data_IF_282091415358
#
_entry.id   IF_282091415358
#
_cell.length_a   1.000
_cell.length_b   1.000
_cell.length_c   1.000
_cell.angle_alpha   90.00
_cell.angle_beta   90.00
_cell.angle_gamma   90.00
#
_symmetry.space_group_name_H-M   'P 1'
#
loop_
_entity.id
_entity.type
_entity.pdbx_description
1 polymer ?
#
# COMPACT_ATOMS: atom_id res chain seq x y z
N UNK A 1 0.44 -2.78 -12.77
CA UNK A 1 0.50 -1.34 -11.80
C UNK A 1 -0.29 -0.37 -11.97
N UNK A 2 -0.93 0.11 -10.89
CA UNK A 2 -2.13 1.31 -11.53
C UNK A 2 -1.65 2.29 -10.50
N UNK A 3 -1.53 3.85 -10.93
CA UNK A 3 -1.46 4.02 -9.23
C UNK A 3 -2.91 6.14 -9.23
N UNK A 4 -3.65 5.55 -8.35
CA UNK A 4 -4.69 6.25 -7.81
C UNK A 4 -4.25 7.30 -7.37
N UNK A 5 -4.56 8.53 -7.29
CA UNK A 5 -4.49 9.41 -6.41
C UNK A 5 -6.35 9.99 -6.50
N UNK A 6 -6.62 9.96 -4.94
CA UNK A 6 -7.61 10.58 -4.48
C UNK A 6 -7.70 11.98 -3.23
N UNK A 7 -8.19 12.96 -4.09
CA UNK A 7 -8.00 14.06 -3.10
C UNK A 7 -9.31 14.48 -2.48
N UNK A 8 -10.61 13.70 -2.49
CA UNK A 8 -11.71 13.58 -1.76
C UNK A 8 -11.03 13.01 -0.16
N UNK A 9 -10.71 12.45 -0.30
CA UNK A 9 -9.62 10.96 1.26
C UNK A 9 -8.34 11.74 1.28
N UNK A 10 -7.52 12.82 0.54
CA UNK A 10 -6.12 12.87 0.48
C UNK A 10 -5.41 11.24 0.61
N UNK A 11 -5.42 10.56 -0.42
CA UNK A 11 -5.16 9.25 -0.19
C UNK A 11 -4.58 8.84 -1.34
N UNK A 12 -3.69 8.61 -1.53
CA UNK A 12 -2.74 7.99 -2.75
C UNK A 12 -2.35 6.04 -2.66
N UNK A 13 -3.25 5.09 -3.64
CA UNK A 13 -3.28 4.31 -3.86
C UNK A 13 -1.80 3.28 -5.25
N UNK A 14 -1.15 2.57 -4.67
CA UNK A 14 -0.50 2.12 -5.56
C UNK A 14 -0.86 0.69 -5.72
N UNK A 15 -1.24 0.23 -6.73
CA UNK A 15 -1.49 -1.34 -7.10
C UNK A 15 -0.48 -1.95 -7.96
N UNK A 16 -0.05 -3.10 -7.17
CA UNK A 16 0.65 -3.84 -8.03
C UNK A 16 -0.28 -5.43 -8.93
N UNK A 17 -1.07 -5.14 -8.44
CA UNK A 17 -1.72 -6.40 -8.46
C UNK A 17 -2.37 -6.47 -9.97
N UNK A 18 -2.91 -7.38 -10.95
CA UNK A 18 -3.84 -7.94 -12.08
C UNK A 18 -4.88 -7.61 -11.40
N UNK A 19 -6.08 -6.96 -12.18
CA UNK A 19 -7.44 -7.01 -11.95
C UNK A 19 -8.09 -8.29 -11.44
N UNK A 20 -8.90 -7.86 -10.32
CA UNK A 20 -10.02 -8.67 -9.51
C UNK A 20 -9.02 -9.76 -8.42
N UNK A 21 -7.45 -8.90 -8.25
CA UNK A 21 -6.89 -9.74 -6.95
C UNK A 21 -7.43 -8.48 -5.81
N UNK A 22 -7.86 -9.36 -4.61
CA UNK A 22 -8.06 -8.53 -3.14
C UNK A 22 -7.29 -8.22 -2.32
N UNK A 23 -7.38 -7.47 -1.26
CA UNK A 23 -6.54 -7.41 -0.22
C UNK A 23 -7.18 -8.49 0.61
N UNK A 24 -6.48 -9.56 1.62
CA UNK A 24 -6.78 -10.38 2.43
C UNK A 24 -6.33 -9.50 4.26
N UNK A 25 -5.18 -9.04 3.84
CA UNK A 25 -4.53 -8.55 4.75
C UNK A 25 -4.35 -6.86 4.77
N UNK A 26 -4.41 -5.82 4.95
CA UNK A 26 -3.63 -4.93 5.44
C UNK A 26 -2.98 -4.85 6.75
N UNK A 27 -1.56 -4.03 6.33
CA UNK A 27 -0.57 -3.86 7.77
C UNK A 27 -0.10 -2.55 7.09
N UNK A 28 -0.22 -1.67 8.47
CA UNK A 28 0.52 -0.12 8.54
C UNK A 28 1.87 -0.72 8.78
N UNK A 29 2.69 -0.05 7.92
CA UNK A 29 4.45 -0.36 8.04
C UNK A 29 5.05 0.84 8.32
N UNK A 30 4.43 2.04 8.64
CA UNK A 30 4.71 3.50 9.27
C UNK A 30 3.65 3.93 9.36
N UNK A 31 3.55 4.87 10.36
CA UNK A 31 2.23 6.31 9.95
C UNK A 31 2.03 6.38 8.80
N UNK A 32 1.06 6.62 8.68
CA UNK A 32 0.33 7.20 7.14
C UNK A 32 0.41 6.22 5.65
N UNK A 33 1.28 4.96 6.19
CA UNK A 33 1.84 4.02 4.74
C UNK A 33 1.43 2.69 5.19
N UNK A 34 0.37 1.79 4.59
CA UNK A 34 -0.06 1.01 4.79
C UNK A 34 0.14 0.10 3.30
N UNK A 35 0.03 -1.56 3.82
CA UNK A 35 0.51 -2.35 3.00
C UNK A 35 -0.29 -3.49 2.59
N UNK A 36 -1.26 -3.78 1.43
CA UNK A 36 -2.17 -4.77 1.13
C UNK A 36 -1.51 -6.05 0.63
N UNK A 37 -1.49 -7.42 1.36
CA UNK A 37 -1.56 -8.37 0.89
C UNK A 37 -2.17 -9.53 1.03
N UNK A 38 -2.14 -10.55 -0.41
CA UNK A 38 -3.11 -11.37 -0.98
C UNK A 38 -3.15 -12.67 0.29
N UNK A 39 -4.13 -13.36 -0.39
CA UNK A 39 -4.04 -14.69 0.65
C UNK A 39 -2.59 -16.11 1.20
N UNK A 40 -1.85 -15.34 -0.08
CA UNK A 40 -0.57 -15.98 -0.19
C UNK A 40 0.70 -15.09 0.06
N UNK A 41 0.25 -13.99 1.05
CA UNK A 41 1.09 -12.84 1.75
C UNK A 41 2.11 -12.05 0.29
N UNK A 42 1.50 -12.44 -0.67
CA UNK A 42 2.02 -11.47 -1.83
C UNK A 42 1.57 -9.49 -1.48
N UNK A 43 2.53 -9.16 -1.80
CA UNK A 43 1.98 -7.51 -1.95
C UNK A 43 1.38 -7.29 -3.28
N UNK A 44 0.12 -6.65 -2.66
CA UNK A 44 -0.46 -6.53 -3.90
C UNK A 44 -0.85 -4.93 -3.84
N UNK A 45 -0.96 -4.02 -2.79
CA UNK A 45 -1.21 -2.51 -3.04
C UNK A 45 -0.38 -1.83 -1.87
N UNK A 46 0.04 -0.41 -1.90
CA UNK A 46 0.05 0.26 -0.97
C UNK A 46 -1.21 1.45 -0.87
N UNK A 47 -1.13 1.99 0.48
CA UNK A 47 -1.84 3.27 0.56
C UNK A 47 -0.92 4.16 1.24
N UNK A 48 -1.41 5.56 0.90
CA UNK A 48 -0.23 6.56 1.63
C UNK A 48 -1.47 7.53 1.95
N UNK A 49 -1.91 7.56 3.55
CA UNK A 49 -2.43 8.48 3.74
C UNK A 49 -2.00 10.17 3.81
N UNK A 50 -2.85 11.28 3.99
CA UNK A 50 -2.43 12.36 4.05
C UNK A 50 -0.96 12.16 3.31
N UNK A 51 -1.68 12.16 1.66
CA UNK A 51 -0.67 11.80 0.34
C UNK A 51 0.01 13.42 0.25
N UNK A 52 -1.01 14.40 0.27
CA UNK A 52 -0.52 15.80 0.13
C UNK A 52 0.95 16.18 0.52
N UNK A 53 0.97 15.75 2.16
CA UNK A 53 1.83 16.29 2.91
C UNK A 53 3.03 15.11 2.49
N UNK A 54 3.10 14.62 1.77
CA UNK A 54 4.03 13.70 1.37
C UNK A 54 4.71 13.65 -0.21
N UNK A 55 3.86 13.68 -0.58
CA UNK A 55 4.26 13.97 -2.15
C UNK A 55 5.16 15.38 -2.58
N UNK A 56 6.32 14.52 -3.07
CA UNK A 56 7.65 15.62 -3.76
C UNK A 56 8.60 15.68 -2.57
N UNK A 57 7.97 14.38 -1.30
CA UNK A 57 9.37 14.18 -0.61
C UNK A 57 10.09 12.54 -0.78
N UNK A 58 11.06 12.17 -0.24
CA UNK A 58 11.64 10.67 -0.78
C UNK A 58 10.76 9.80 0.95
N UNK A 59 10.40 8.87 0.92
CA UNK A 59 9.99 7.83 2.01
C UNK A 59 10.91 6.54 1.47
N UNK A 60 11.31 6.32 2.46
CA UNK A 60 11.88 4.60 2.44
C UNK A 60 11.31 3.95 3.87
N UNK A 61 10.56 2.31 3.44
CA UNK A 61 10.12 1.57 4.44
C UNK A 61 10.61 0.16 4.54
N UNK A 62 10.81 -0.39 5.57
CA UNK A 62 11.01 -1.92 5.26
C UNK A 62 9.11 -2.62 5.33
N UNK A 63 8.97 -3.64 4.44
CA UNK A 63 7.98 -4.51 4.18
C UNK A 63 8.38 -5.53 5.13
N UNK A 64 7.19 -6.45 6.06
CA UNK A 64 7.66 -7.30 6.48
C UNK A 64 7.84 -8.78 6.11
N UNK A 65 8.40 -9.25 6.79
CA UNK A 65 8.68 -10.75 6.16
C UNK A 65 8.00 -11.74 6.40
N UNK A 66 7.19 -12.71 5.59
CA UNK A 66 6.29 -13.19 5.79
C UNK A 66 6.79 -14.97 5.61
N UNK A 67 7.13 -15.08 6.79
CA UNK A 67 7.47 -16.88 6.78
C UNK A 67 6.65 -17.83 6.26
N UNK A 68 6.50 -18.52 5.71
CA UNK A 68 5.51 -20.05 5.00
C UNK A 68 5.51 -20.45 6.38
N UNK A 69 5.00 -20.46 6.96
CA UNK A 69 4.58 -21.70 8.35
C UNK A 69 4.08 -22.75 7.79
#
# INVERSE_FOLDING_TARGET
MKIEYDPERDLLYICFAELETKAAQTITITPGVHADFDRGGKLIGIEVIEASEIMGKKIEFKLPEFSDV
#
